data_IF_972723114559
#
_entry.id   IF_972723114559
#
_cell.length_a   1.000
_cell.length_b   1.000
_cell.length_c   1.000
_cell.angle_alpha   90.00
_cell.angle_beta   90.00
_cell.angle_gamma   90.00
#
_symmetry.space_group_name_H-M   'P 1'
#
loop_
_entity.id
_entity.type
_entity.pdbx_description
1 polymer ?
#
# COMPACT_ATOMS: atom_id res chain seq x y z
N UNK A 1 5.84 50.47 21.84
CA UNK A 1 4.67 49.91 22.69
C UNK A 1 3.99 49.22 21.56
N UNK A 2 4.20 47.58 21.90
CA UNK A 2 3.57 47.51 22.82
C UNK A 2 2.13 46.72 22.52
N UNK A 3 2.01 45.11 21.82
CA UNK A 3 1.23 44.38 22.21
C UNK A 3 0.07 44.04 22.49
N UNK A 4 -0.75 43.44 22.13
CA UNK A 4 -0.46 41.97 21.82
C UNK A 4 -2.52 41.36 21.49
N UNK A 5 -2.41 40.27 20.89
CA UNK A 5 -2.34 38.64 21.23
C UNK A 5 -2.44 38.08 20.35
N UNK A 6 -1.70 37.00 19.91
CA UNK A 6 -1.19 35.70 19.59
C UNK A 6 -2.09 34.93 19.94
N UNK A 7 -2.36 33.83 18.99
CA UNK A 7 -2.74 31.87 19.48
C UNK A 7 -4.43 31.75 18.99
N UNK A 8 -4.64 30.91 17.67
CA UNK A 8 -4.94 29.96 17.54
C UNK A 8 -5.11 29.36 16.47
N UNK A 9 -3.72 28.54 15.65
CA UNK A 9 -4.10 27.79 14.35
C UNK A 9 -2.76 27.11 14.30
N UNK A 10 -2.36 26.83 14.85
CA UNK A 10 -0.83 26.02 14.90
C UNK A 10 -1.23 24.68 16.21
N UNK A 11 -1.83 23.74 15.36
CA UNK A 11 -1.87 22.33 15.78
C UNK A 11 -2.87 21.63 15.01
N UNK A 12 -1.93 20.68 13.51
CA UNK A 12 -2.41 19.78 12.97
C UNK A 12 -1.51 19.41 11.55
N UNK A 13 -0.49 19.62 11.75
CA UNK A 13 0.48 19.65 10.49
C UNK A 13 1.81 19.20 10.49
N UNK A 14 2.03 17.84 11.33
CA UNK A 14 2.62 16.81 11.22
C UNK A 14 3.00 15.82 10.78
N UNK A 15 1.68 15.46 9.93
CA UNK A 15 1.94 14.22 9.18
C UNK A 15 1.45 14.06 7.50
N UNK A 16 1.49 15.05 6.85
CA UNK A 16 1.16 15.37 5.22
C UNK A 16 2.33 15.72 3.96
N UNK A 17 3.56 15.33 4.59
CA UNK A 17 5.07 15.49 3.89
C UNK A 17 5.33 14.34 3.55
N UNK A 18 4.81 13.21 2.68
CA UNK A 18 5.87 12.64 2.34
C UNK A 18 4.61 11.29 1.43
N UNK A 19 4.63 11.93 -0.38
CA UNK A 19 4.67 10.81 -1.30
C UNK A 19 5.21 11.10 -2.67
N UNK A 20 5.27 12.44 -2.83
CA UNK A 20 5.49 13.20 -4.29
C UNK A 20 6.82 13.88 -4.76
N UNK A 21 7.74 14.18 -3.20
CA UNK A 21 8.76 15.23 -3.52
C UNK A 21 9.89 14.97 -4.18
N UNK A 22 10.11 13.61 -5.04
CA UNK A 22 11.18 13.35 -4.93
C UNK A 22 11.29 12.47 -6.30
N UNK A 23 10.25 12.65 -7.10
CA UNK A 23 10.40 12.69 -8.85
C UNK A 23 10.65 13.38 -9.40
N UNK A 24 11.79 14.73 -8.97
CA UNK A 24 12.17 15.47 -9.74
C UNK A 24 13.96 15.14 -9.42
N UNK A 25 14.97 14.87 -10.43
CA UNK A 25 16.08 14.53 -10.19
C UNK A 25 16.83 13.28 -9.70
N UNK A 26 16.14 12.37 -11.06
CA UNK A 26 17.29 11.02 -11.13
C UNK A 26 16.35 9.92 -12.45
N UNK A 27 17.14 10.42 -13.30
CA UNK A 27 16.56 9.30 -14.26
C UNK A 27 15.53 7.77 -13.80
N UNK A 28 14.06 7.50 -13.90
CA UNK A 28 13.62 7.00 -14.46
C UNK A 28 12.68 7.08 -15.41
N UNK A 29 12.89 6.72 -16.86
CA UNK A 29 12.16 6.86 -17.65
C UNK A 29 10.83 5.58 -17.25
N UNK A 30 10.10 5.90 -16.93
CA UNK A 30 8.71 4.91 -17.13
C UNK A 30 8.45 4.12 -18.33
N UNK A 31 9.78 3.38 -18.87
CA UNK A 31 9.30 2.62 -19.64
C UNK A 31 7.56 2.03 -20.41
N UNK A 32 7.32 2.04 -21.45
CA UNK A 32 6.03 1.63 -21.60
C UNK A 32 6.45 0.26 -22.40
N UNK A 33 6.56 -0.91 -20.84
CA UNK A 33 6.10 -2.40 -21.34
C UNK A 33 4.88 -2.72 -21.62
N UNK A 34 4.58 -2.65 -23.22
CA UNK A 34 3.71 -3.19 -23.86
C UNK A 34 4.08 -4.69 -23.79
N UNK A 35 2.49 -5.31 -22.42
CA UNK A 35 2.50 -6.72 -23.09
C UNK A 35 1.08 -6.80 -22.04
N UNK A 36 0.25 -6.90 -22.36
CA UNK A 36 -1.59 -7.12 -22.05
C UNK A 36 -1.75 -8.03 -23.08
N UNK A 37 -0.86 -9.17 -22.83
CA UNK A 37 -2.22 -10.29 -24.06
C UNK A 37 -2.52 -11.37 -22.83
N UNK A 38 -4.01 -11.36 -23.15
CA UNK A 38 -4.97 -11.99 -22.02
C UNK A 38 -4.92 -13.34 -22.80
N UNK A 39 -4.75 -14.65 -21.64
CA UNK A 39 -5.32 -16.19 -21.61
C UNK A 39 -5.90 -16.61 -20.60
N UNK A 40 -7.04 -16.74 -20.64
CA UNK A 40 -7.80 -18.14 -20.04
C UNK A 40 -7.26 -18.64 -18.53
N UNK A 41 -8.32 -18.26 -17.80
CA UNK A 41 -9.45 -19.31 -17.28
C UNK A 41 -8.86 -20.73 -16.58
N UNK A 42 -8.82 -21.51 -15.45
CA UNK A 42 -9.35 -22.51 -15.47
C UNK A 42 -10.11 -22.76 -13.42
N UNK A 43 -11.02 -23.53 -13.24
CA UNK A 43 -11.87 -23.73 -12.15
C UNK A 43 -11.09 -24.79 -11.84
N UNK A 44 -11.43 -24.71 -10.31
CA UNK A 44 -11.41 -26.25 -9.55
C UNK A 44 -11.24 -25.85 -7.93
N UNK A 45 -11.55 -26.42 -6.98
CA UNK A 45 -12.86 -26.85 -6.45
C UNK A 45 -12.88 -26.79 -5.16
N UNK A 46 -14.15 -26.78 -4.47
CA UNK A 46 -14.14 -26.92 -3.00
C UNK A 46 -13.93 -28.10 -2.04
N UNK A 47 -13.56 -27.99 -0.94
CA UNK A 47 -13.92 -28.91 0.52
C UNK A 47 -13.98 -27.86 1.67
N UNK A 48 -14.89 -27.46 1.99
CA UNK A 48 -15.88 -27.69 3.11
C UNK A 48 -15.59 -28.61 4.00
N UNK A 49 -15.18 -29.09 5.58
CA UNK A 49 -15.76 -28.39 6.60
C UNK A 49 -15.18 -28.88 8.06
N UNK A 50 -15.84 -28.45 8.96
CA UNK A 50 -16.10 -29.08 10.58
C UNK A 50 -14.65 -29.07 11.59
N UNK A 51 -14.44 -27.75 12.26
CA UNK A 51 -15.30 -27.30 13.34
C UNK A 51 -14.58 -28.15 14.92
N UNK A 52 -14.15 -27.40 15.52
CA UNK A 52 -14.52 -27.54 17.26
C UNK A 52 -14.63 -26.47 17.62
N UNK A 53 -15.64 -26.27 18.39
CA UNK A 53 -16.01 -24.82 19.18
C UNK A 53 -15.30 -24.92 20.62
N UNK A 54 -14.94 -24.01 21.39
CA UNK A 54 -14.99 -23.53 23.02
C UNK A 54 -15.18 -22.46 22.92
N UNK A 55 -16.19 -21.81 23.77
CA UNK A 55 -16.10 -20.56 24.34
C UNK A 55 -16.37 -20.80 25.61
N UNK A 56 -15.57 -19.36 26.47
CA UNK A 56 -15.83 -19.33 27.84
C UNK A 56 -16.23 -17.24 28.02
N UNK A 57 -16.98 -16.88 28.46
CA UNK A 57 -17.04 -15.63 28.39
C UNK A 57 -15.92 -14.81 29.59
N UNK A 58 -16.05 -13.15 29.52
CA UNK A 58 -15.56 -12.08 30.03
C UNK A 58 -15.91 -12.48 31.53
N UNK A 59 -14.77 -11.63 32.21
CA UNK A 59 -15.00 -10.23 32.90
C UNK A 59 -13.61 -9.79 33.80
N UNK A 60 -13.51 -8.86 34.19
CA UNK A 60 -12.51 -7.49 34.55
C UNK A 60 -11.76 -8.03 35.44
N UNK A 61 -10.95 -7.16 35.79
CA UNK A 61 -9.66 -6.62 36.85
C UNK A 61 -9.01 -8.08 37.61
N UNK A 62 -7.74 -7.16 38.12
CA UNK A 62 -6.54 -7.51 38.74
C UNK A 62 -5.53 -8.17 38.58
N UNK A 63 -4.25 -8.01 38.16
CA UNK A 63 -3.45 -8.14 37.70
C UNK A 63 -1.98 -7.36 38.77
N UNK A 64 -2.12 -8.61 40.24
CA UNK A 64 -1.10 -8.48 41.13
C UNK A 64 0.05 -9.19 40.94
N UNK A 65 1.55 -8.31 40.46
CA UNK A 65 2.11 -9.22 40.41
C UNK A 65 2.82 -9.71 42.02
N UNK A 66 3.25 -10.35 41.97
CA UNK A 66 3.53 -11.33 42.96
C UNK A 66 4.87 -12.44 42.30
N UNK A 67 6.15 -11.59 43.03
CA UNK A 67 7.32 -12.61 42.95
C UNK A 67 7.36 -13.29 44.01
N UNK A 68 7.35 -14.75 43.95
CA UNK A 68 7.27 -15.52 44.83
C UNK A 68 8.36 -16.69 44.41
N UNK A 69 9.56 -16.67 44.78
CA UNK A 69 10.77 -17.95 44.85
C UNK A 69 9.81 -18.97 45.97
N UNK A 70 10.00 -20.11 45.72
CA UNK A 70 9.91 -21.18 46.30
C UNK A 70 10.41 -22.73 46.00
N UNK A 71 11.03 -22.81 47.20
CA UNK A 71 12.33 -23.91 46.97
C UNK A 71 11.70 -25.19 47.01
N UNK A 72 12.63 -25.88 46.81
CA UNK A 72 12.46 -27.81 46.96
C UNK A 72 12.36 -28.50 46.09
N UNK A 73 12.49 -29.43 44.99
CA UNK A 73 13.10 -30.34 44.86
C UNK A 73 13.81 -31.32 44.04
N UNK A 74 14.68 -31.74 45.07
CA UNK A 74 15.64 -33.21 44.68
C UNK A 74 17.32 -32.39 43.85
N UNK A 75 18.32 -32.25 44.59
CA UNK A 75 19.65 -32.40 44.35
C UNK A 75 19.57 -34.19 43.60
N UNK A 76 20.00 -34.00 41.95
CA UNK A 76 20.87 -34.84 41.34
C UNK A 76 22.07 -34.17 40.99
N UNK A 77 23.09 -34.64 41.55
CA UNK A 77 24.44 -34.39 41.19
C UNK A 77 24.71 -34.84 39.29
N UNK A 78 24.56 -33.70 38.64
CA UNK A 78 24.73 -33.87 37.38
C UNK A 78 25.31 -32.68 37.28
N UNK A 79 27.00 -33.55 36.71
CA UNK A 79 27.79 -31.83 35.64
C UNK A 79 27.33 -31.23 34.97
N UNK A 80 26.82 -30.20 34.98
CA UNK A 80 26.36 -29.11 34.16
C UNK A 80 27.46 -28.77 32.99
N UNK A 81 27.14 -29.72 31.96
CA UNK A 81 28.66 -29.68 30.47
C UNK A 81 28.31 -28.22 29.94
N UNK A 82 28.79 -27.20 29.79
CA UNK A 82 28.92 -26.27 29.23
C UNK A 82 28.45 -26.12 28.08
N UNK A 83 27.40 -26.59 27.56
CA UNK A 83 27.03 -26.70 26.20
C UNK A 83 25.38 -26.17 26.11
N UNK A 84 24.60 -26.23 27.60
CA UNK A 84 23.58 -25.62 27.86
C UNK A 84 22.69 -24.92 27.54
N UNK A 85 23.30 -23.92 26.90
CA UNK A 85 23.07 -22.38 26.86
C UNK A 85 22.93 -22.00 25.43
N UNK A 86 21.05 -21.77 26.34
CA UNK A 86 20.24 -21.75 25.30
C UNK A 86 20.50 -20.52 24.12
N UNK A 87 20.48 -20.72 23.12
CA UNK A 87 20.93 -19.22 22.47
C UNK A 87 19.68 -18.22 22.47
N UNK A 88 20.31 -17.44 23.23
CA UNK A 88 20.50 -15.87 24.10
C UNK A 88 18.76 -15.73 22.89
N UNK A 89 17.92 -15.54 23.39
CA UNK A 89 16.71 -14.91 22.77
C UNK A 89 17.32 -13.26 21.76
N UNK A 90 17.48 -13.99 20.88
CA UNK A 90 18.01 -12.39 19.65
C UNK A 90 17.08 -11.33 19.50
N UNK A 91 17.31 -9.97 20.66
CA UNK A 91 16.84 -9.53 20.78
C UNK A 91 16.84 -8.54 19.36
N UNK A 92 14.98 -8.72 18.78
CA UNK A 92 14.46 -8.44 17.46
C UNK A 92 14.52 -6.92 17.19
N UNK A 93 16.04 -6.77 16.49
CA UNK A 93 16.11 -5.56 16.06
C UNK A 93 14.77 -4.61 15.19
N UNK A 94 14.63 -3.47 15.37
CA UNK A 94 13.83 -2.65 15.04
C UNK A 94 14.32 -1.25 14.27
N UNK A 95 14.30 -1.16 12.98
CA UNK A 95 14.20 -0.38 12.70
C UNK A 95 13.35 1.01 12.19
N UNK A 96 13.53 1.94 12.42
CA UNK A 96 12.48 2.92 12.08
C UNK A 96 13.06 4.01 11.18
N UNK A 97 12.28 4.04 9.84
CA UNK A 97 12.23 5.45 8.80
C UNK A 97 10.73 6.16 8.59
N UNK A 98 10.92 7.00 7.82
CA UNK A 98 9.76 8.13 7.77
C UNK A 98 8.77 7.78 6.82
N UNK A 99 8.16 6.47 6.51
CA UNK A 99 7.52 5.91 5.62
C UNK A 99 7.53 6.29 4.23
N UNK A 100 9.03 6.67 4.02
CA UNK A 100 9.33 6.69 2.29
C UNK A 100 9.45 5.70 1.61
N UNK A 101 9.44 5.14 0.44
CA UNK A 101 9.73 4.34 -0.57
C UNK A 101 11.72 4.11 -0.16
N UNK A 102 12.50 5.31 -0.49
CA UNK A 102 13.64 5.45 0.22
C UNK A 102 14.06 5.17 1.14
N UNK A 103 13.30 4.95 2.20
CA UNK A 103 13.80 5.29 4.08
C UNK A 103 13.26 3.71 3.86
N UNK A 104 11.91 3.16 3.23
CA UNK A 104 11.94 1.66 3.48
C UNK A 104 13.34 0.87 3.14
N UNK A 105 13.85 1.60 1.77
CA UNK A 105 14.96 0.75 0.75
C UNK A 105 16.26 0.85 2.16
N UNK A 106 16.46 1.88 2.42
CA UNK A 106 17.34 1.99 3.14
C UNK A 106 17.00 1.12 4.28
N UNK A 107 16.36 1.18 5.03
CA UNK A 107 16.33 -0.10 6.29
C UNK A 107 16.19 -1.60 5.80
N UNK A 108 16.27 -1.50 4.91
CA UNK A 108 16.70 -2.67 4.06
C UNK A 108 17.37 -3.29 3.79
N UNK A 109 18.57 -2.23 3.33
CA UNK A 109 19.50 -2.41 3.55
C UNK A 109 20.57 -2.27 4.46
N UNK A 110 20.61 -1.32 5.49
CA UNK A 110 20.74 -1.67 6.89
C UNK A 110 20.74 -2.77 7.66
N UNK A 111 19.51 -3.48 7.33
CA UNK A 111 19.08 -4.68 7.97
C UNK A 111 20.13 -5.91 6.89
N UNK A 112 20.34 -5.82 6.09
CA UNK A 112 21.08 -6.71 4.71
C UNK A 112 22.75 -6.73 5.38
N UNK A 113 22.89 -5.10 5.69
CA UNK A 113 24.18 -5.13 6.07
C UNK A 113 24.71 -5.42 7.38
N UNK A 114 23.94 -5.44 8.63
CA UNK A 114 24.21 -6.44 8.68
C UNK A 114 23.86 -8.08 9.38
N UNK A 115 23.55 -8.53 8.11
CA UNK A 115 23.38 -10.16 8.05
C UNK A 115 21.74 -10.19 8.89
N UNK A 116 21.22 -9.69 9.04
CA UNK A 116 19.68 -10.01 10.09
C UNK A 116 18.74 -10.78 8.73
N UNK A 117 18.26 -12.32 9.67
CA UNK A 117 17.58 -12.79 8.95
C UNK A 117 15.86 -12.21 9.42
N UNK A 118 15.60 -11.91 10.44
CA UNK A 118 14.50 -11.31 11.55
C UNK A 118 14.56 -10.04 11.76
N UNK A 119 13.96 -9.13 11.69
CA UNK A 119 13.75 -7.68 12.16
C UNK A 119 13.00 -6.67 11.96
N UNK A 120 12.43 -5.80 12.93
CA UNK A 120 11.37 -5.53 12.77
C UNK A 120 11.59 -4.15 12.38
N UNK A 121 10.64 -3.63 11.89
CA UNK A 121 10.50 -2.65 10.83
C UNK A 121 9.52 -1.64 11.40
N UNK A 122 9.07 -0.23 11.34
CA UNK A 122 8.19 0.61 12.08
C UNK A 122 8.71 2.12 11.11
N UNK A 123 7.02 2.56 10.97
CA UNK A 123 7.10 4.00 11.15
C UNK A 123 7.18 4.89 11.86
N UNK A 124 8.15 5.88 11.58
CA UNK A 124 7.99 6.68 12.72
C UNK A 124 8.87 6.59 14.10
N UNK A 125 9.37 7.51 14.28
CA UNK A 125 9.95 7.56 15.71
C UNK A 125 8.97 7.87 17.01
N UNK A 126 7.83 8.03 16.60
CA UNK A 126 6.41 8.15 18.13
C UNK A 126 5.84 6.75 18.36
N UNK A 127 6.56 6.76 19.33
CA UNK A 127 5.94 5.24 20.06
C UNK A 127 5.84 5.66 21.86
N UNK A 128 5.58 5.05 22.51
CA UNK A 128 5.54 4.93 23.88
C UNK A 128 7.10 4.40 24.34
N UNK A 129 7.67 5.15 25.10
CA UNK A 129 9.33 4.68 25.05
C UNK A 129 9.29 2.73 25.71
N UNK A 130 10.33 2.45 24.77
CA UNK A 130 10.61 0.70 24.66
C UNK A 130 11.72 0.70 25.59
N UNK A 131 12.15 -0.24 26.12
CA UNK A 131 13.49 -0.42 26.79
C UNK A 131 14.27 -0.69 26.11
N UNK A 132 13.91 -1.11 24.51
CA UNK A 132 15.14 -0.99 23.52
C UNK A 132 14.44 -0.02 22.37
N UNK A 133 14.92 1.22 22.32
CA UNK A 133 14.56 1.96 21.14
C UNK A 133 14.79 1.56 19.64
N UNK A 134 13.83 1.88 18.60
CA UNK A 134 14.06 1.51 17.28
C UNK A 134 15.54 2.32 16.86
N UNK A 135 16.06 1.08 16.02
CA UNK A 135 17.52 2.11 15.29
C UNK A 135 16.92 3.33 13.96
N UNK A 136 16.86 4.58 14.33
CA UNK A 136 16.49 5.48 13.30
C UNK A 136 17.71 5.10 12.02
N UNK A 137 16.85 4.93 10.83
CA UNK A 137 17.84 5.24 9.66
C UNK A 137 17.46 6.22 8.74
N UNK A 138 19.01 6.95 8.30
CA UNK A 138 18.45 8.26 7.68
C UNK A 138 18.51 8.06 6.37
N UNK A 139 17.28 8.72 5.92
CA UNK A 139 16.87 8.27 4.10
C UNK A 139 18.36 9.17 3.17
N UNK A 140 18.72 8.02 2.74
CA UNK A 140 20.18 8.30 1.60
C UNK A 140 19.28 7.58 0.26
N UNK A 141 19.69 9.13 -0.08
CA UNK A 141 18.77 8.60 -1.84
C UNK A 141 19.89 7.68 -2.77
N UNK A 142 21.57 7.59 -2.08
CA UNK A 142 22.44 7.17 -3.19
C UNK A 142 22.46 5.07 -2.31
N UNK A 143 21.96 5.03 -0.64
CA UNK A 143 21.87 3.73 -0.68
C UNK A 143 20.59 3.43 -1.20
N UNK A 144 19.56 4.34 -0.87
CA UNK A 144 17.94 3.51 -1.70
C UNK A 144 18.22 2.70 -3.10
N UNK A 145 18.99 3.87 -4.10
CA UNK A 145 19.08 3.28 -4.99
C UNK A 145 20.00 2.41 -5.43
N UNK A 146 21.46 2.61 -4.63
CA UNK A 146 22.27 1.22 -5.35
C UNK A 146 21.11 -0.08 -4.36
N UNK A 147 20.35 -0.10 -3.34
CA UNK A 147 20.31 -1.51 -2.83
C UNK A 147 19.04 -2.05 -3.92
N UNK A 148 18.04 -0.92 -4.25
CA UNK A 148 17.21 -1.16 -5.34
C UNK A 148 17.55 -1.44 -6.78
N UNK A 149 18.60 -1.55 -7.04
CA UNK A 149 19.54 -1.91 -8.50
C UNK A 149 20.30 -2.96 -8.44
N UNK A 150 20.68 -3.36 -6.67
CA UNK A 150 21.04 -4.63 -6.17
C UNK A 150 20.06 -6.06 -6.73
N UNK A 151 19.06 -5.59 -5.77
CA UNK A 151 17.75 -6.45 -6.48
C UNK A 151 16.97 -6.56 -7.87
N UNK A 152 17.39 -5.46 -8.40
CA UNK A 152 16.89 -5.57 -9.96
C UNK A 152 18.06 -6.42 -10.64
N UNK A 153 19.61 -6.24 -10.35
CA UNK A 153 20.63 -7.04 -11.00
C UNK A 153 20.19 -8.45 -10.59
N UNK A 154 19.90 -8.99 -9.30
CA UNK A 154 19.53 -10.09 -8.75
C UNK A 154 18.61 -11.02 -9.44
N UNK A 155 17.18 -9.76 -9.17
CA UNK A 155 15.78 -10.86 -9.42
C UNK A 155 14.93 -10.17 -10.56
N UNK A 156 15.65 -9.11 -11.36
CA UNK A 156 14.93 -8.34 -12.83
C UNK A 156 13.86 -7.30 -12.52
N UNK A 157 13.63 -7.28 -13.33
CA UNK A 157 12.71 -5.79 -13.11
C UNK A 157 11.37 -6.34 -12.44
N UNK A 158 10.92 -7.42 -12.82
CA UNK A 158 9.29 -7.45 -12.07
C UNK A 158 9.44 -8.17 -10.78
N UNK A 159 10.81 -8.24 -9.75
CA UNK A 159 10.79 -8.38 -8.45
C UNK A 159 11.07 -6.63 -7.77
N UNK A 160 11.28 -5.43 -8.70
CA UNK A 160 11.60 -4.46 -8.29
C UNK A 160 9.94 -3.71 -7.92
N UNK A 161 9.07 -4.19 -9.12
CA UNK A 161 7.55 -4.51 -9.24
C UNK A 161 6.98 -4.72 -8.15
N UNK A 162 7.17 -5.77 -7.64
CA UNK A 162 6.57 -6.67 -6.51
C UNK A 162 6.89 -5.83 -5.17
N UNK A 163 8.08 -4.91 -4.81
CA UNK A 163 8.15 -4.27 -4.01
C UNK A 163 7.94 -2.78 -3.76
N UNK A 164 7.67 -2.42 -5.34
CA UNK A 164 6.75 -1.28 -5.02
C UNK A 164 5.25 -1.06 -4.93
N UNK A 165 4.35 -2.66 -5.65
CA UNK A 165 3.47 -2.35 -5.31
C UNK A 165 2.65 -3.22 -3.96
N UNK A 166 4.10 -3.78 -2.82
CA UNK A 166 3.81 -4.13 -1.78
C UNK A 166 3.43 -3.14 -1.09
N UNK A 167 4.23 -2.08 -1.16
CA UNK A 167 4.94 -0.38 -0.47
C UNK A 167 3.93 0.30 -1.05
N UNK A 168 2.98 0.49 -1.47
CA UNK A 168 1.81 1.32 -2.06
C UNK A 168 0.92 0.16 -1.91
N UNK A 169 0.64 -0.57 -1.33
CA UNK A 169 -0.29 -1.45 -0.98
C UNK A 169 -1.23 -1.31 0.34
N UNK A 170 -0.08 -0.62 1.11
CA UNK A 170 -0.72 -0.11 2.43
C UNK A 170 -1.54 -1.22 3.74
N UNK A 171 -0.57 -2.40 3.45
CA UNK A 171 -1.45 -3.63 4.33
C UNK A 171 -0.41 -3.34 5.79
N UNK A 172 -1.25 -3.95 6.93
CA UNK A 172 -0.13 -3.94 8.05
C UNK A 172 0.79 -4.95 7.74
N UNK A 173 1.81 -4.84 8.53
CA UNK A 173 2.85 -6.30 8.91
C UNK A 173 3.71 -6.28 7.81
N UNK A 174 3.56 -5.60 6.48
CA UNK A 174 4.20 -5.80 4.74
C UNK A 174 6.16 -6.40 5.06
N UNK A 175 6.40 -4.98 5.90
CA UNK A 175 7.53 -4.53 5.87
C UNK A 175 8.59 -6.03 6.20
N UNK A 176 8.03 -7.13 6.79
CA UNK A 176 9.42 -8.14 7.49
C UNK A 176 9.27 -9.33 6.09
N UNK A 177 7.80 -9.82 6.03
CA UNK A 177 7.87 -10.16 4.41
C UNK A 177 8.18 -9.79 3.33
N UNK A 178 8.03 -8.52 3.44
CA UNK A 178 8.54 -7.92 2.64
C UNK A 178 10.34 -7.51 1.89
N UNK A 179 10.73 -7.89 3.38
CA UNK A 179 12.45 -8.07 3.57
C UNK A 179 13.19 -9.38 3.40
N UNK A 180 12.14 -10.34 3.91
CA UNK A 180 12.42 -11.65 3.44
C UNK A 180 12.44 -12.12 2.06
N UNK A 181 11.73 -11.42 1.40
CA UNK A 181 11.64 -11.43 -0.25
C UNK A 181 12.64 -10.69 -0.88
N UNK A 182 13.18 -9.85 -0.72
CA UNK A 182 14.32 -8.86 -0.79
C UNK A 182 15.69 -9.78 -0.74
N UNK A 183 15.73 -10.44 0.82
CA UNK A 183 17.05 -11.43 0.68
C UNK A 183 16.89 -12.43 0.21
N UNK A 184 15.45 -13.09 -0.32
CA UNK A 184 15.43 -14.42 -1.29
C UNK A 184 15.78 -13.75 -2.22
N UNK A 185 16.00 -12.36 -2.91
CA UNK A 185 15.99 -12.20 -4.20
C UNK A 185 17.41 -11.68 -4.08
N UNK A 186 18.34 -11.44 -3.60
CA UNK A 186 20.06 -11.32 -3.88
C UNK A 186 20.41 -12.96 -3.35
N UNK A 187 20.07 -13.63 -2.47
CA UNK A 187 20.56 -15.20 -2.53
C UNK A 187 20.04 -15.89 -3.65
N UNK A 188 18.80 -16.16 -4.12
CA UNK A 188 18.55 -16.69 -5.17
C UNK A 188 18.17 -16.49 -6.34
N UNK A 189 18.11 -14.72 -6.75
CA UNK A 189 17.87 -14.29 -7.65
C UNK A 189 16.51 -14.46 -8.37
N UNK A 190 16.79 -14.31 -10.12
CA UNK A 190 15.49 -14.75 -10.94
C UNK A 190 14.44 -15.61 -10.70
N UNK A 191 14.81 -16.78 -9.63
CA UNK A 191 14.10 -17.76 -9.10
C UNK A 191 13.06 -17.21 -7.80
N UNK A 192 13.37 -16.51 -7.55
CA UNK A 192 12.57 -16.14 -6.43
C UNK A 192 11.35 -16.10 -6.81
N UNK A 193 10.70 -15.94 -7.54
CA UNK A 193 9.20 -15.23 -8.16
C UNK A 193 8.19 -16.82 -7.86
N UNK A 194 9.18 -17.93 -7.94
CA UNK A 194 9.04 -19.28 -8.33
C UNK A 194 8.59 -20.08 -6.99
N UNK A 195 9.75 -19.42 -5.82
CA UNK A 195 9.07 -20.20 -4.66
C UNK A 195 8.36 -19.97 -4.06
N UNK A 196 6.99 -20.28 -4.46
CA UNK A 196 5.77 -20.09 -4.05
C UNK A 196 5.54 -21.18 -2.47
N UNK A 197 6.57 -21.64 -2.14
CA UNK A 197 6.18 -22.68 -1.09
C UNK A 197 7.30 -21.95 0.63
N UNK A 198 7.39 -20.85 0.14
CA UNK A 198 8.09 -19.74 1.11
C UNK A 198 6.90 -18.92 1.61
N UNK A 199 6.52 -18.58 2.31
CA UNK A 199 5.23 -17.80 3.12
C UNK A 199 5.44 -16.48 2.46
N UNK A 200 6.59 -15.97 2.49
CA UNK A 200 6.82 -14.51 2.57
C UNK A 200 6.75 -14.05 0.74
N UNK A 201 7.28 -15.13 -0.02
CA UNK A 201 7.23 -14.70 -1.19
C UNK A 201 5.57 -14.89 -1.76
N UNK A 202 4.87 -16.03 -1.49
CA UNK A 202 3.75 -16.04 -1.72
C UNK A 202 2.84 -14.57 -1.09
N UNK A 203 2.97 -14.52 -0.08
CA UNK A 203 2.41 -13.26 0.42
C UNK A 203 2.72 -11.76 -0.43
N UNK A 204 3.67 -11.68 -0.92
CA UNK A 204 4.36 -10.83 -1.57
C UNK A 204 3.73 -10.74 -3.12
N UNK A 205 4.06 -12.07 -3.79
CA UNK A 205 2.63 -12.35 -5.21
C UNK A 205 1.19 -11.62 -4.64
N UNK A 206 1.01 -12.26 -3.61
CA UNK A 206 -0.89 -12.32 -3.73
C UNK A 206 -0.91 -10.46 -3.54
N UNK A 207 -0.41 -9.96 -2.67
CA UNK A 207 -0.81 -8.46 -2.48
C UNK A 207 -0.48 -7.60 -3.59
N UNK A 208 0.75 -8.00 -5.09
CA UNK A 208 1.14 -7.68 -5.90
C UNK A 208 -0.35 -7.33 -6.91
N UNK A 209 -0.58 -8.65 -6.70
CA UNK A 209 -1.84 -9.00 -7.36
C UNK A 209 -3.22 -8.00 -7.35
N UNK A 210 -3.50 -8.04 -6.07
CA UNK A 210 -4.37 -7.30 -5.48
C UNK A 210 -4.16 -6.06 -5.58
N UNK A 211 -3.22 -5.48 -5.15
CA UNK A 211 -3.03 -3.97 -6.09
C UNK A 211 -3.01 -3.52 -7.44
N UNK A 212 -2.37 -4.56 -7.63
CA UNK A 212 -2.46 -4.50 -9.47
C UNK A 212 -4.49 -4.96 -10.13
N UNK A 213 -4.70 -5.82 -9.62
CA UNK A 213 -6.16 -5.84 -9.73
C UNK A 213 -6.98 -4.57 -9.41
N UNK A 214 -6.73 -4.44 -8.47
CA UNK A 214 -7.45 -2.73 -8.28
C UNK A 214 -7.32 -1.26 -9.21
N UNK A 215 -5.77 -1.62 -9.44
CA UNK A 215 -5.38 -0.64 -10.18
C UNK A 215 -6.12 -0.99 -11.72
N UNK A 216 -6.33 -1.56 -12.27
CA UNK A 216 -6.74 -2.47 -13.78
C UNK A 216 -8.03 -1.97 -13.60
N UNK A 217 -8.54 -2.10 -12.33
CA UNK A 217 -10.38 -1.75 -12.41
C UNK A 217 -10.50 0.00 -12.45
N UNK A 218 -9.78 0.48 -11.37
CA UNK A 218 -9.64 1.79 -11.49
C UNK A 218 -9.59 2.44 -12.66
N UNK A 219 -8.63 1.78 -13.61
CA UNK A 219 -8.08 2.81 -15.30
C UNK A 219 -9.80 2.43 -16.48
N UNK A 220 -10.71 1.16 -15.57
CA UNK A 220 -11.98 1.07 -16.53
C UNK A 220 -13.29 1.65 -15.79
N UNK A 221 -12.76 1.97 -14.86
CA UNK A 221 -14.50 2.39 -13.93
C UNK A 221 -14.47 3.76 -13.32
N UNK A 222 -12.82 4.78 -13.57
CA UNK A 222 -12.93 5.81 -13.13
C UNK A 222 -13.65 7.10 -13.93
N UNK A 223 -14.29 7.71 -13.70
CA UNK A 223 -15.01 8.88 -14.66
C UNK A 223 -14.72 10.33 -14.52
N UNK A 224 -14.14 10.83 -15.53
CA UNK A 224 -14.43 12.42 -15.66
C UNK A 224 -15.36 13.12 -15.41
N UNK A 225 -15.26 14.21 -14.88
CA UNK A 225 -16.40 15.23 -14.85
C UNK A 225 -16.18 16.29 -15.07
N UNK A 226 -16.32 17.24 -16.63
CA UNK A 226 -15.55 18.29 -16.64
C UNK A 226 -16.35 19.43 -15.63
N UNK A 227 -14.92 20.56 -15.40
CA UNK A 227 -15.01 21.49 -14.34
C UNK A 227 -15.51 22.86 -15.65
N UNK A 228 -16.18 23.81 -14.50
CA UNK A 228 -16.34 24.95 -15.57
C UNK A 228 -15.04 25.74 -15.97
N UNK A 229 -14.06 25.07 -15.79
CA UNK A 229 -12.61 25.93 -16.50
C UNK A 229 -12.42 25.30 -17.49
N UNK A 230 -13.31 23.86 -17.69
CA UNK A 230 -12.61 22.94 -18.78
C UNK A 230 -12.16 21.91 -17.85
N UNK A 231 -11.05 22.00 -17.30
CA UNK A 231 -10.03 20.58 -16.63
C UNK A 231 -11.35 19.39 -16.37
N UNK A 232 -11.11 18.32 -16.67
CA UNK A 232 -11.01 17.18 -16.34
C UNK A 232 -11.28 16.65 -14.95
N UNK A 233 -11.60 16.38 -13.68
CA UNK A 233 -11.68 16.06 -12.84
C UNK A 233 -12.81 14.30 -12.36
N UNK A 234 -11.82 13.63 -11.51
CA UNK A 234 -11.86 12.78 -10.99
C UNK A 234 -11.63 12.30 -10.29
N UNK A 235 -12.85 11.61 -8.92
CA UNK A 235 -12.63 10.85 -7.83
C UNK A 235 -12.83 9.30 -7.41
N UNK A 236 -11.69 8.66 -6.30
CA UNK A 236 -12.48 7.71 -6.57
C UNK A 236 -11.37 7.24 -5.17
N UNK A 237 -11.86 5.86 -4.15
CA UNK A 237 -11.57 5.64 -3.13
C UNK A 237 -11.19 4.33 -3.22
N UNK A 238 -10.16 4.28 -3.13
CA UNK A 238 -9.34 2.53 -3.88
C UNK A 238 -8.53 2.16 -2.45
N UNK A 239 -8.43 0.94 -1.76
CA UNK A 239 -8.19 0.32 -0.86
C UNK A 239 -6.56 0.15 -0.75
N UNK A 240 -6.00 0.48 -1.86
CA UNK A 240 -4.56 0.58 -2.28
C UNK A 240 -4.18 2.33 -2.59
N UNK A 241 -2.65 2.24 -2.66
CA UNK A 241 -2.15 3.68 -3.53
C UNK A 241 -1.89 3.31 -4.41
N UNK A 242 -3.02 3.12 -5.41
CA UNK A 242 -2.55 2.77 -6.64
C UNK A 242 -2.66 4.36 -7.69
N UNK A 243 -2.52 5.20 -7.36
CA UNK A 243 -2.87 6.47 -8.18
C UNK A 243 -1.27 6.16 -8.62
N UNK A 244 0.14 5.72 -8.67
CA UNK A 244 1.18 5.85 -9.50
C UNK A 244 0.73 5.20 -10.49
N UNK A 245 0.07 3.38 -10.21
CA UNK A 245 0.16 3.03 -11.03
C UNK A 245 -0.97 3.21 -12.18
N UNK A 246 -2.52 4.09 -12.06
CA UNK A 246 -3.12 4.58 -12.70
C UNK A 246 -2.88 5.91 -13.86
N UNK A 247 -2.10 6.38 -13.27
CA UNK A 247 -1.78 7.77 -14.09
C UNK A 247 -1.32 7.95 -15.46
N UNK A 248 -0.22 6.60 -15.74
CA UNK A 248 0.33 6.89 -16.83
C UNK A 248 -0.43 6.35 -17.95
N UNK A 249 -1.78 5.36 -17.49
CA UNK A 249 -2.60 5.11 -18.37
C UNK A 249 -3.24 6.22 -18.75
N UNK A 250 -3.61 7.16 -17.96
CA UNK A 250 -4.35 8.51 -18.39
C UNK A 250 -3.97 9.50 -19.28
N UNK A 251 -2.58 9.27 -18.81
CA UNK A 251 -1.24 10.12 -19.61
C UNK A 251 -1.79 10.25 -20.86
N UNK A 252 -1.58 8.66 -20.98
CA UNK A 252 -1.64 8.10 -22.58
C UNK A 252 -2.98 8.56 -23.35
N UNK A 253 -4.02 8.17 -22.33
CA UNK A 253 -5.47 8.35 -23.23
C UNK A 253 -5.62 9.63 -23.17
N UNK A 254 -5.55 11.06 -22.53
CA UNK A 254 -5.22 11.98 -22.00
C UNK A 254 -4.50 12.86 -22.67
N UNK A 255 -3.61 13.25 -23.93
CA UNK A 255 -2.53 13.47 -23.80
C UNK A 255 -2.57 14.97 -23.51
N UNK A 256 -3.59 15.47 -24.40
CA UNK A 256 -3.66 16.77 -24.46
C UNK A 256 -4.96 17.82 -23.72
N UNK A 257 -5.59 16.82 -22.82
CA UNK A 257 -6.67 17.43 -21.68
C UNK A 257 -6.27 17.78 -20.21
N UNK A 258 -6.34 18.66 -19.60
CA UNK A 258 -6.05 18.85 -18.23
C UNK A 258 -7.08 18.23 -17.55
N UNK A 259 -5.99 17.35 -16.88
CA UNK A 259 -7.51 16.30 -15.36
C UNK A 259 -6.34 16.42 -14.35
N UNK A 260 -7.74 16.07 -13.39
CA UNK A 260 -6.92 15.71 -12.54
C UNK A 260 -7.69 14.12 -11.72
N UNK A 261 -6.56 13.31 -10.73
CA UNK A 261 -7.20 12.41 -10.46
C UNK A 261 -7.67 12.66 -9.05
N UNK A 262 -7.95 12.36 -8.31
CA UNK A 262 -8.25 12.52 -6.45
C UNK A 262 -8.72 11.27 -5.96
N UNK A 263 -7.72 10.77 -5.00
CA UNK A 263 -7.69 9.58 -4.15
C UNK A 263 -8.21 10.34 -2.89
N UNK A 264 -9.56 9.76 -2.48
CA UNK A 264 -10.73 10.62 -1.59
C UNK A 264 -10.11 10.14 -0.40
N UNK A 265 -9.81 8.64 0.16
CA UNK A 265 -9.27 8.34 1.03
C UNK A 265 -8.14 8.64 1.94
N UNK A 266 -6.86 9.15 0.84
CA UNK A 266 -6.04 9.41 0.95
C UNK A 266 -5.74 10.88 1.33
N UNK A 267 -6.44 11.99 0.87
CA UNK A 267 -6.61 13.05 0.72
C UNK A 267 -5.45 13.56 -0.72
N UNK A 268 -5.00 12.56 -1.51
CA UNK A 268 -4.20 12.55 -2.70
C UNK A 268 -4.69 12.94 -3.85
N UNK A 269 -3.83 14.00 -4.58
CA UNK A 269 -4.86 14.32 -5.81
C UNK A 269 -3.03 14.75 -6.92
N UNK A 270 -3.30 13.87 -7.91
CA UNK A 270 -2.68 14.24 -8.82
C UNK A 270 -3.00 15.12 -10.64
N UNK A 271 -2.33 15.92 -10.76
CA UNK A 271 -3.22 17.15 -11.91
C UNK A 271 -1.83 17.05 -13.11
N UNK A 272 -2.71 16.77 -14.11
CA UNK A 272 -1.81 16.91 -15.19
C UNK A 272 -2.21 17.81 -16.06
N UNK A 273 -1.02 18.75 -16.68
CA UNK A 273 -1.55 19.77 -17.46
C UNK A 273 -1.28 19.76 -18.90
N UNK A 274 -0.92 18.60 -19.70
CA UNK A 274 -0.58 18.00 -21.05
C UNK A 274 0.22 17.88 -21.41
N UNK A 275 1.78 18.14 -20.34
CA UNK A 275 3.03 18.10 -20.44
C UNK A 275 3.75 17.31 -19.25
N UNK A 276 3.14 17.83 -18.07
CA UNK A 276 4.32 17.25 -16.80
C UNK A 276 2.59 17.13 -15.78
N UNK A 277 3.05 16.45 -14.71
CA UNK A 277 2.35 15.51 -13.18
C UNK A 277 2.89 17.08 -12.46
N UNK A 278 1.88 17.44 -11.14
CA UNK A 278 1.79 17.90 -10.49
C UNK A 278 1.13 17.10 -9.24
N UNK A 279 1.97 16.86 -8.12
CA UNK A 279 1.11 17.03 -6.51
C UNK A 279 -0.18 17.85 -6.48
N UNK A 280 -1.38 17.53 -6.46
CA UNK A 280 -2.25 18.43 -5.91
C UNK A 280 -2.56 18.70 -4.43
N UNK A 281 -2.61 19.66 -4.03
CA UNK A 281 -2.70 20.33 -2.34
C UNK A 281 -4.25 21.07 -2.46
N UNK A 282 -5.13 20.47 -1.34
CA UNK A 282 -6.41 21.03 -1.02
C UNK A 282 -7.05 20.87 -2.16
N UNK A 283 -7.44 19.89 -2.77
CA UNK A 283 -8.77 19.77 -3.68
C UNK A 283 -10.27 20.43 -3.26
N UNK A 284 -11.13 21.61 -3.46
CA UNK A 284 -12.18 21.95 -2.50
C UNK A 284 -13.08 20.59 -2.17
N UNK A 285 -13.88 20.48 -1.03
CA UNK A 285 -14.28 19.56 -0.82
C UNK A 285 -15.93 19.35 -1.43
N UNK A 286 -16.33 20.50 -2.04
CA UNK A 286 -17.25 20.68 -2.90
C UNK A 286 -17.03 20.78 -4.16
N UNK A 287 -16.35 19.52 -5.03
CA UNK A 287 -16.04 20.15 -6.22
C UNK A 287 -17.55 19.85 -7.39
N UNK A 288 -18.71 19.66 -6.90
CA UNK A 288 -19.70 18.97 -7.65
C UNK A 288 -20.02 20.66 -7.72
N UNK A 289 -19.81 21.45 -6.90
CA UNK A 289 -20.64 22.69 -7.49
C UNK A 289 -19.69 23.99 -8.31
N UNK A 290 -18.86 23.09 -8.75
CA UNK A 290 -18.01 23.19 -9.75
C UNK A 290 -18.09 22.38 -11.23
N UNK A 291 -18.69 21.94 -11.43
CA UNK A 291 -18.98 21.35 -12.57
C UNK A 291 -19.92 22.68 -13.46
N UNK A 292 -19.14 21.81 -14.72
CA UNK A 292 -19.79 22.90 -16.15
C UNK A 292 -21.39 22.17 -16.08
N UNK A 293 -22.20 23.77 -16.49
CA UNK A 293 -23.54 23.38 -17.09
C UNK A 293 -23.36 22.23 -17.91
N UNK A 294 -22.81 21.89 -19.22
CA UNK A 294 -22.42 21.31 -20.21
C UNK A 294 -22.14 19.74 -19.40
N UNK A 295 -21.18 19.56 -18.39
CA UNK A 295 -21.21 18.43 -17.23
C UNK A 295 -22.46 17.98 -16.79
N UNK A 296 -23.07 18.95 -16.25
CA UNK A 296 -24.56 18.45 -15.49
C UNK A 296 -25.66 17.57 -16.63
N UNK A 297 -25.98 18.32 -17.89
CA UNK A 297 -26.65 17.52 -18.88
C UNK A 297 -26.08 16.59 -19.87
N UNK A 298 -25.05 16.56 -19.38
CA UNK A 298 -23.77 15.18 -19.68
C UNK A 298 -24.58 13.24 -18.75
N UNK A 299 -24.61 14.39 -18.00
CA UNK A 299 -25.01 13.28 -17.13
C UNK A 299 -26.45 12.43 -16.90
N UNK A 300 -27.78 13.84 -17.13
CA UNK A 300 -28.44 13.12 -17.23
C UNK A 300 -28.77 12.14 -18.51
N UNK A 301 -28.40 12.45 -19.47
CA UNK A 301 -28.19 11.88 -20.83
C UNK A 301 -27.37 10.68 -20.81
N UNK A 302 -26.30 10.43 -19.81
CA UNK A 302 -25.73 9.17 -19.34
C UNK A 302 -26.60 8.62 -18.94
N UNK A 303 -27.55 8.80 -17.91
CA UNK A 303 -28.74 8.31 -16.73
C UNK A 303 -29.25 7.69 -17.63
N UNK A 304 -30.11 8.26 -18.78
CA UNK A 304 -31.27 7.79 -19.61
C UNK A 304 -30.50 6.99 -20.85
N UNK A 305 -29.40 7.17 -21.37
CA UNK A 305 -28.54 6.30 -21.92
C UNK A 305 -28.73 4.94 -21.50
N UNK A 306 -27.94 4.76 -19.96
CA UNK A 306 -27.67 3.40 -19.51
C UNK A 306 -28.63 2.61 -19.13
N UNK A 307 -29.97 3.41 -18.71
CA UNK A 307 -31.50 2.41 -18.48
C UNK A 307 -32.23 2.32 -19.77
N UNK A 308 -31.90 2.96 -21.42
CA UNK A 308 -32.72 2.00 -21.73
C UNK A 308 -31.52 1.35 -22.52
N UNK A 309 -30.46 1.46 -22.54
CA UNK A 309 -29.72 0.25 -23.09
C UNK A 309 -30.07 -1.48 -21.82
N UNK A 310 -30.51 -1.25 -20.89
CA UNK A 310 -30.69 -2.28 -19.99
C UNK A 310 -31.76 -3.38 -20.54
N UNK A 311 -31.40 -4.60 -20.89
CA UNK A 311 -32.37 -5.99 -21.50
C UNK A 311 -32.30 -6.70 -19.75
N UNK A 312 -33.87 -6.22 -19.65
CA UNK A 312 -34.13 -7.02 -18.23
C UNK A 312 -33.63 -8.31 -18.43
N UNK A 313 -33.50 -9.23 -19.21
CA UNK A 313 -33.84 -10.74 -19.55
C UNK A 313 -31.86 -10.77 -18.75
N UNK A 314 -31.07 -9.94 -19.15
CA UNK A 314 -29.90 -10.03 -19.02
C UNK A 314 -28.87 -9.94 -17.77
N UNK A 315 -29.53 -9.53 -17.12
CA UNK A 315 -29.80 -9.05 -15.45
C UNK A 315 -28.90 -10.16 -14.46
N UNK A 316 -27.44 -9.71 -14.28
CA UNK A 316 -27.33 -10.73 -13.72
C UNK A 316 -26.41 -9.59 -12.41
N UNK A 317 -26.87 -9.33 -11.42
CA UNK A 317 -26.43 -8.75 -10.28
C UNK A 317 -25.25 -9.19 -9.51
N UNK A 318 -25.21 -10.62 -9.61
CA UNK A 318 -23.77 -11.22 -8.87
C UNK A 318 -22.73 -10.81 -9.66
N UNK A 319 -22.80 -11.24 -10.96
CA UNK A 319 -21.89 -10.99 -12.10
C UNK A 319 -21.25 -9.33 -12.07
N UNK A 320 -22.05 -8.77 -12.21
CA UNK A 320 -21.76 -6.95 -12.17
C UNK A 320 -21.18 -6.14 -10.94
N UNK A 321 -21.67 -7.17 -9.67
CA UNK A 321 -20.85 -7.06 -8.51
C UNK A 321 -19.47 -7.57 -8.34
N UNK A 322 -19.12 -8.72 -8.85
CA UNK A 322 -17.60 -9.16 -9.12
C UNK A 322 -16.93 -8.66 -10.03
N UNK A 323 -17.25 -8.01 -11.04
CA UNK A 323 -16.62 -7.30 -12.33
C UNK A 323 -16.58 -5.51 -11.74
N UNK A 324 -17.47 -4.99 -11.04
CA UNK A 324 -17.85 -3.86 -9.83
C UNK A 324 -18.36 -3.67 -9.44
N UNK A 325 -17.29 -4.12 -8.10
CA UNK A 325 -17.52 -3.81 -6.32
C UNK A 325 -18.32 -2.60 -6.30
N UNK A 326 -19.04 -3.04 -5.52
CA UNK A 326 -19.93 -1.84 -4.85
C UNK A 326 -19.31 -0.79 -4.27
N UNK A 327 -18.29 -0.76 -3.91
CA UNK A 327 -18.09 0.01 -3.04
C UNK A 327 -17.41 1.35 -4.44
N UNK A 328 -16.93 1.12 -5.56
CA UNK A 328 -16.81 1.96 -6.89
C UNK A 328 -18.41 2.65 -7.23
N UNK A 329 -19.54 2.03 -7.12
CA UNK A 329 -20.49 2.42 -7.44
C UNK A 329 -21.15 4.14 -7.33
N UNK A 330 -20.54 4.57 -5.59
CA UNK A 330 -20.92 6.01 -5.24
C UNK A 330 -20.34 7.35 -5.71
N UNK A 331 -19.10 6.53 -6.85
CA UNK A 331 -18.59 7.76 -7.84
C UNK A 331 -19.11 7.51 -9.42
N UNK A 332 -20.31 6.12 -9.69
CA UNK A 332 -20.35 6.42 -11.04
C UNK A 332 -21.55 7.10 -11.19
N UNK A 333 -21.94 7.76 -11.99
CA UNK A 333 -22.82 8.61 -12.81
C UNK A 333 -24.24 7.56 -13.10
N UNK A 334 -24.02 6.56 -13.30
CA UNK A 334 -24.82 5.70 -13.16
C UNK A 334 -25.63 4.83 -12.24
N UNK A 335 -24.71 4.74 -11.35
CA UNK A 335 -25.35 4.59 -10.35
C UNK A 335 -26.28 2.74 -9.80
N UNK A 336 -25.11 2.10 -10.01
CA UNK A 336 -25.84 0.64 -10.58
C UNK A 336 -27.03 -0.19 -8.84
N UNK A 337 -28.01 -0.58 -9.25
CA UNK A 337 -28.88 -1.31 -8.22
C UNK A 337 -28.21 -2.52 -7.88
#
# INVERSE_FOLDING_TARGET
MGHGSTRRLAHCLACRKVILNRFHKGHVQFFSCGCVEAHHIFNFGDAANQNVVAGVEVDSSHVVFIFKRLHDVNLGSGELSDKDFFPVQQTLRIFSYDNSFDGLLCAFAAADGEGLERCGFQVGVGGRPRLWPPTPVPVHAQTAAQFLERLRQAGGEGTVQHVMYVFLAEVKDTEQPLYEFARLTLRAGRNVLGMRTNAAVRRVVDWKAKVGKEAHRVTGLLRFMELQDGTLYARFEPDHNVLPFVTPHFQRRFPRENWVIHDLRRGLAVAWDGQTLHPVVGVPDNVDALLSQREIAFQDLWREYVQSLAVPERRNPALQRRFMPRRYWKHLVERPD
#
